data_IF_640809945985
#
_entry.id   IF_640809945985
#
_cell.length_a   1.000
_cell.length_b   1.000
_cell.length_c   1.000
_cell.angle_alpha   90.00
_cell.angle_beta   90.00
_cell.angle_gamma   90.00
#
_symmetry.space_group_name_H-M   'P 1'
#
loop_
_entity.id
_entity.type
_entity.pdbx_description
1 polymer ?
#
# COMPACT_ATOMS: atom_id res chain seq x y z
N UNK A 1 -1.81 -17.65 -0.10
CA UNK A 1 -0.64 -18.26 1.23
C UNK A 1 0.56 -17.41 1.10
N UNK A 2 0.96 -15.95 0.42
CA UNK A 2 2.09 -15.37 0.44
C UNK A 2 1.66 -14.34 2.28
N UNK A 3 0.20 -13.91 2.18
CA UNK A 3 0.34 -12.68 2.97
C UNK A 3 -0.15 -13.34 4.07
N UNK A 4 -0.62 -13.95 4.80
CA UNK A 4 -0.36 -14.30 6.08
C UNK A 4 0.85 -14.68 6.97
N UNK A 5 1.82 -15.41 6.19
CA UNK A 5 2.80 -15.10 6.65
C UNK A 5 3.75 -14.18 7.30
N UNK A 6 3.19 -13.10 6.37
CA UNK A 6 3.51 -11.75 6.16
C UNK A 6 3.04 -10.67 7.24
N UNK A 7 1.72 -11.36 7.43
CA UNK A 7 0.87 -10.35 8.55
C UNK A 7 1.04 -11.39 9.97
N UNK A 8 1.51 -12.58 9.88
CA UNK A 8 1.66 -13.03 11.40
C UNK A 8 3.37 -12.19 12.02
N UNK A 9 3.94 -12.21 10.95
CA UNK A 9 5.61 -11.51 11.35
C UNK A 9 5.19 -9.95 11.43
N UNK A 10 4.19 -9.14 11.09
CA UNK A 10 4.16 -7.79 11.30
C UNK A 10 3.32 -7.84 12.63
N UNK A 11 2.47 -8.87 13.16
CA UNK A 11 1.93 -8.66 14.38
C UNK A 11 2.53 -8.85 15.56
N UNK A 12 3.93 -10.07 15.40
CA UNK A 12 4.88 -10.23 16.18
C UNK A 12 5.59 -8.84 16.55
N UNK A 13 5.69 -8.50 15.16
CA UNK A 13 7.02 -7.47 15.56
C UNK A 13 6.13 -6.02 16.39
N UNK A 14 4.77 -6.04 16.28
CA UNK A 14 4.17 -5.14 17.06
C UNK A 14 4.44 -5.68 18.93
N UNK A 15 3.86 -6.62 18.52
CA UNK A 15 4.06 -7.31 20.32
C UNK A 15 5.28 -6.87 20.55
N UNK A 16 6.58 -7.33 20.48
CA UNK A 16 7.64 -6.87 20.69
C UNK A 16 7.81 -5.83 20.70
N UNK A 17 7.90 -4.79 20.24
CA UNK A 17 7.91 -3.41 20.30
C UNK A 17 7.15 -3.14 21.82
N UNK A 18 6.07 -4.02 21.80
CA UNK A 18 4.73 -3.42 23.30
C UNK A 18 5.70 -4.18 24.32
N UNK A 19 6.33 -5.07 23.92
CA UNK A 19 7.02 -5.65 25.05
C UNK A 19 8.87 -4.45 25.63
N UNK A 20 9.02 -3.83 24.81
CA UNK A 20 10.50 -3.41 24.73
C UNK A 20 9.78 -1.72 25.29
N UNK A 21 8.78 -1.35 25.37
CA UNK A 21 8.19 -0.57 26.38
C UNK A 21 7.85 -0.01 27.52
N UNK A 22 7.77 -1.57 27.98
CA UNK A 22 7.54 -1.94 29.51
C UNK A 22 8.68 -1.98 29.60
N UNK A 23 10.34 -2.09 29.26
CA UNK A 23 10.80 -2.58 29.67
C UNK A 23 12.40 -1.65 30.07
N UNK A 24 12.15 -1.05 29.04
CA UNK A 24 13.87 0.52 28.74
C UNK A 24 14.12 1.01 27.35
N UNK A 25 12.59 1.19 26.65
CA UNK A 25 12.60 2.59 25.85
C UNK A 25 11.45 3.01 25.20
N UNK A 26 11.10 3.93 24.61
CA UNK A 26 10.20 4.73 24.04
C UNK A 26 9.70 3.77 22.39
N UNK A 27 8.97 3.36 22.13
CA UNK A 27 8.97 2.37 20.75
C UNK A 27 7.30 2.55 20.46
N UNK A 28 7.04 3.13 19.04
CA UNK A 28 5.59 3.33 18.58
C UNK A 28 5.69 2.77 17.21
N UNK A 29 4.85 1.91 17.06
CA UNK A 29 4.56 0.92 15.47
C UNK A 29 3.06 1.77 15.30
N UNK A 30 3.66 2.10 13.67
CA UNK A 30 2.16 2.43 12.98
C UNK A 30 1.60 1.36 11.54
N UNK A 31 0.62 1.72 11.56
CA UNK A 31 0.14 0.37 10.71
C UNK A 31 -0.26 0.77 9.47
N UNK A 32 0.08 1.30 8.44
CA UNK A 32 -0.43 2.64 7.05
C UNK A 32 -1.51 1.12 6.61
N UNK A 33 -2.59 2.14 5.85
CA UNK A 33 -3.60 1.47 4.80
C UNK A 33 -2.48 1.18 3.33
N UNK A 34 -3.09 0.57 2.47
CA UNK A 34 -2.19 0.92 1.38
C UNK A 34 -1.40 2.00 0.76
N UNK A 35 -0.22 2.03 0.55
CA UNK A 35 0.15 3.16 -0.01
C UNK A 35 0.03 3.49 -1.19
N UNK A 36 0.73 4.87 -1.85
CA UNK A 36 1.18 5.05 -3.00
C UNK A 36 1.91 6.47 -3.21
N UNK A 37 2.60 6.74 -4.01
CA UNK A 37 3.37 7.87 -4.07
C UNK A 37 4.13 7.37 -5.48
N UNK A 38 5.34 9.03 -5.65
CA UNK A 38 6.24 9.12 -7.01
C UNK A 38 6.98 7.88 -6.96
N UNK A 39 7.70 7.25 -6.04
CA UNK A 39 8.27 5.61 -6.10
C UNK A 39 7.74 4.45 -6.27
N UNK A 40 6.54 4.30 -6.66
CA UNK A 40 6.02 3.13 -6.53
C UNK A 40 5.79 2.24 -8.01
N UNK A 41 5.67 1.11 -7.64
CA UNK A 41 5.70 0.08 -8.88
C UNK A 41 4.61 0.42 -9.91
N UNK A 42 4.90 1.24 -10.76
CA UNK A 42 3.93 0.98 -12.06
C UNK A 42 3.98 0.33 -13.07
N UNK A 43 4.98 -0.91 -12.79
CA UNK A 43 4.63 -1.95 -13.93
C UNK A 43 3.60 -2.70 -13.73
N UNK A 44 3.34 -3.31 -15.34
CA UNK A 44 1.67 -3.62 -15.27
C UNK A 44 2.02 -5.49 -14.20
N UNK A 45 3.18 -6.09 -14.39
CA UNK A 45 3.76 -7.67 -13.48
C UNK A 45 3.39 -7.49 -12.57
N UNK A 46 3.57 -6.39 -11.49
CA UNK A 46 3.36 -6.20 -9.62
C UNK A 46 3.10 -5.20 -9.58
N UNK A 47 2.12 -4.32 -9.81
CA UNK A 47 2.25 -3.09 -9.53
C UNK A 47 0.68 -3.36 -8.41
N UNK A 48 0.76 -2.19 -7.03
CA UNK A 48 -0.82 -2.15 -6.46
C UNK A 48 -0.99 -1.68 -7.17
N UNK A 49 -2.57 -1.85 -6.98
CA UNK A 49 -4.02 -1.47 -7.49
C UNK A 49 -4.09 -0.01 -7.82
N UNK A 50 -3.77 0.75 -7.16
CA UNK A 50 -4.08 2.16 -7.38
C UNK A 50 -3.28 2.57 -8.63
N UNK A 51 -1.26 2.28 -8.60
CA UNK A 51 -0.50 2.83 -9.55
C UNK A 51 -0.86 1.64 -11.27
N UNK A 52 -1.32 0.81 -11.01
CA UNK A 52 -2.02 -0.21 -11.91
C UNK A 52 -2.99 0.45 -12.56
N UNK A 53 -4.09 1.00 -11.76
CA UNK A 53 -4.55 1.95 -12.78
C UNK A 53 -4.55 3.40 -12.47
N UNK A 54 -3.74 4.02 -12.88
CA UNK A 54 -2.40 5.04 -13.02
C UNK A 54 -2.27 4.90 -14.54
N UNK A 55 -1.46 3.74 -14.68
CA UNK A 55 -0.51 3.02 -15.53
C UNK A 55 -1.84 2.83 -17.06
N UNK A 56 -2.23 2.17 -16.70
CA UNK A 56 -3.93 1.91 -17.38
C UNK A 56 -4.69 3.34 -17.72
N UNK A 57 -5.58 3.81 -18.02
CA UNK A 57 -5.52 4.83 -18.11
C UNK A 57 -4.48 5.89 -19.18
N UNK A 58 -3.43 6.21 -18.42
CA UNK A 58 -1.98 6.51 -19.28
C UNK A 58 -2.48 6.39 -20.38
N UNK A 59 -1.58 4.87 -20.43
CA UNK A 59 -1.51 4.04 -22.23
C UNK A 59 -2.53 4.00 -22.74
N UNK A 60 -3.93 3.84 -22.28
CA UNK A 60 -4.99 3.91 -23.41
C UNK A 60 -5.41 5.53 -23.76
N UNK A 61 -5.41 6.38 -22.89
CA UNK A 61 -5.06 7.75 -23.26
C UNK A 61 -4.29 8.12 -24.58
N UNK A 62 -2.85 7.44 -24.31
CA UNK A 62 -2.10 7.37 -25.21
C UNK A 62 -2.39 7.01 -26.72
N UNK A 63 -2.88 5.92 -26.97
CA UNK A 63 -3.53 4.99 -27.64
C UNK A 63 -4.70 5.39 -28.47
N UNK A 64 -5.25 6.37 -27.43
CA UNK A 64 -6.72 7.26 -28.12
C UNK A 64 -8.39 6.43 -27.99
N UNK A 65 -8.10 5.30 -26.87
CA UNK A 65 -9.04 4.37 -26.94
C UNK A 65 -10.37 4.58 -26.08
N UNK A 66 -11.50 4.84 -27.03
CA UNK A 66 -12.53 5.44 -25.94
C UNK A 66 -12.64 4.63 -24.50
N UNK A 67 -11.90 3.63 -24.06
CA UNK A 67 -12.66 3.32 -22.66
C UNK A 67 -11.25 2.17 -22.28
N UNK A 68 -11.47 2.11 -21.03
CA UNK A 68 -10.28 1.63 -20.24
C UNK A 68 -11.02 0.15 -19.47
N UNK A 69 -10.45 -1.05 -19.42
CA UNK A 69 -10.98 -2.40 -18.79
C UNK A 69 -10.03 -2.36 -17.51
N UNK A 70 -11.11 -2.08 -16.28
CA UNK A 70 -10.57 -2.55 -15.25
C UNK A 70 -10.78 -4.14 -14.89
N UNK A 71 -10.11 -5.06 -14.54
CA UNK A 71 -10.88 -5.99 -13.83
C UNK A 71 -11.46 -6.24 -12.55
N UNK A 72 -11.80 -7.14 -12.59
CA UNK A 72 -12.86 -7.10 -11.09
C UNK A 72 -14.42 -6.40 -11.26
N UNK A 73 -15.47 -6.89 -10.33
CA UNK A 73 -16.48 -6.05 -10.27
C UNK A 73 -16.61 -4.25 -9.75
N UNK A 74 -15.57 -4.16 -9.28
CA UNK A 74 -15.50 -2.73 -8.62
C UNK A 74 -16.14 -2.41 -7.53
N UNK A 75 -16.97 -3.55 -6.57
CA UNK A 75 -17.41 -3.11 -5.62
C UNK A 75 -16.41 -3.38 -3.96
N UNK A 76 -15.18 -4.23 -4.40
CA UNK A 76 -14.26 -3.39 -3.05
C UNK A 76 -13.93 -2.41 -3.01
N UNK A 77 -14.14 -1.70 -1.84
CA UNK A 77 -13.44 -0.60 -0.78
C UNK A 77 -12.11 -0.97 -0.59
N UNK A 78 -11.28 0.32 -0.91
CA UNK A 78 -9.89 0.24 -0.44
C UNK A 78 -9.38 1.58 0.01
N UNK A 79 -9.09 1.61 0.95
CA UNK A 79 -8.22 3.02 1.50
C UNK A 79 -6.72 2.93 1.33
N UNK A 80 -6.64 4.38 0.67
CA UNK A 80 -5.05 4.21 0.03
C UNK A 80 -4.24 5.76 0.95
N UNK A 81 -3.34 6.26 1.38
CA UNK A 81 -2.61 6.86 1.94
C UNK A 81 -1.38 7.35 1.13
N UNK A 82 -0.85 8.34 0.68
CA UNK A 82 0.27 9.23 -0.14
C UNK A 82 1.22 8.97 0.91
N UNK A 83 2.45 8.56 0.05
CA UNK A 83 3.83 8.18 0.97
C UNK A 83 4.13 9.26 1.91
N UNK A 84 4.27 10.72 1.14
CA UNK A 84 4.66 11.58 2.14
C UNK A 84 3.89 11.67 3.38
N UNK A 85 2.80 11.39 3.42
CA UNK A 85 1.55 12.11 4.36
C UNK A 85 2.10 11.42 5.03
N UNK A 86 2.21 9.84 5.23
CA UNK A 86 2.90 8.68 6.10
C UNK A 86 4.00 9.10 6.80
N UNK A 87 5.16 10.04 5.82
CA UNK A 87 6.31 9.88 6.62
C UNK A 87 5.95 11.56 7.38
N UNK A 88 5.11 12.46 7.10
CA UNK A 88 4.84 13.52 7.54
C UNK A 88 4.23 12.91 9.21
N UNK A 89 3.54 12.36 8.58
CA UNK A 89 2.91 11.49 10.28
C UNK A 89 3.33 10.74 11.32
N UNK A 90 4.60 10.50 10.96
CA UNK A 90 5.89 8.95 11.60
C UNK A 90 7.10 10.53 11.95
N UNK A 91 6.69 11.37 11.68
CA UNK A 91 8.20 12.82 11.55
C UNK A 91 7.83 13.20 13.00
#
# INVERSE_FOLDING_TARGET
MTKERYAIAKIAGIKCAALIVRSTAVSISVTPPNLYGYNDNYRPENSHVLPALIRSFYEEKEQGLPSVTILGTGSPKCEFLFADDLADACY
#
